data_IF_116023113929
#
_entry.id   IF_116023113929
#
_cell.length_a   1.000
_cell.length_b   1.000
_cell.length_c   1.000
_cell.angle_alpha   90.00
_cell.angle_beta   90.00
_cell.angle_gamma   90.00
#
_symmetry.space_group_name_H-M   'P 1'
#
loop_
_entity.id
_entity.type
_entity.pdbx_description
1 polymer ?
#
# COMPACT_ATOMS: atom_id res chain seq x y z
N UNK A 1 -15.46 -16.63 2.89
CA UNK A 1 -16.74 -16.58 3.88
C UNK A 1 -17.57 -18.08 3.78
N UNK A 2 -17.87 -18.80 4.67
CA UNK A 2 -18.91 -20.05 4.39
C UNK A 2 -19.69 -18.98 5.15
N UNK A 3 -20.42 -18.87 4.40
CA UNK A 3 -22.24 -18.60 4.95
C UNK A 3 -23.00 -19.59 4.95
N UNK A 4 -23.15 -19.76 6.91
CA UNK A 4 -24.03 -20.76 7.12
C UNK A 4 -25.35 -19.92 6.95
N UNK A 5 -26.21 -20.69 6.13
CA UNK A 5 -27.19 -20.47 5.76
C UNK A 5 -28.64 -20.16 6.43
N UNK A 6 -28.70 -18.63 7.09
CA UNK A 6 -29.62 -18.29 7.98
C UNK A 6 -28.97 -17.75 9.57
N UNK A 7 -27.99 -17.74 9.70
CA UNK A 7 -27.53 -17.29 10.53
C UNK A 7 -27.35 -15.27 10.62
N UNK A 8 -27.98 -15.10 11.39
CA UNK A 8 -27.84 -13.70 11.63
C UNK A 8 -26.50 -13.23 12.23
N UNK A 9 -25.77 -12.33 11.85
CA UNK A 9 -24.51 -11.84 12.13
C UNK A 9 -24.68 -10.65 12.84
N UNK A 10 -24.80 -10.03 14.16
CA UNK A 10 -24.38 -8.55 14.88
C UNK A 10 -23.40 -8.49 14.83
N UNK A 11 -22.98 -7.19 14.77
CA UNK A 11 -21.62 -7.12 15.00
C UNK A 11 -21.71 -5.29 15.63
N UNK A 12 -20.86 -5.18 16.85
CA UNK A 12 -21.01 -3.87 17.32
C UNK A 12 -20.15 -2.91 16.35
N UNK A 13 -20.56 -2.59 15.31
CA UNK A 13 -19.61 -1.47 14.26
C UNK A 13 -19.87 -2.45 13.46
N UNK A 14 -18.34 -1.61 12.19
CA UNK A 14 -18.36 -2.23 10.90
C UNK A 14 -17.92 -3.44 11.41
N UNK A 15 -18.54 -4.46 10.58
CA UNK A 15 -17.64 -5.99 10.61
C UNK A 15 -16.40 -5.69 9.71
N UNK A 16 -15.49 -6.61 10.57
CA UNK A 16 -13.80 -6.74 10.36
C UNK A 16 -13.46 -6.33 8.69
N UNK A 17 -14.00 -7.41 7.78
CA UNK A 17 -14.02 -7.86 6.58
C UNK A 17 -14.28 -6.45 5.91
N UNK A 18 -15.41 -5.26 6.11
CA UNK A 18 -15.68 -4.23 5.31
C UNK A 18 -14.77 -3.24 6.37
N UNK A 19 -13.27 -3.33 6.84
CA UNK A 19 -12.24 -2.18 7.32
C UNK A 19 -11.82 -1.64 6.46
N UNK A 20 -10.74 -2.64 5.21
CA UNK A 20 -10.35 -1.93 4.37
C UNK A 20 -11.28 -1.42 3.36
N UNK A 21 -12.37 -1.47 3.32
CA UNK A 21 -13.14 -0.67 2.35
C UNK A 21 -13.85 0.67 2.80
N UNK A 22 -13.19 0.87 3.75
CA UNK A 22 -14.11 2.04 4.79
C UNK A 22 -12.93 3.15 4.13
N UNK A 23 -13.76 4.45 3.28
CA UNK A 23 -13.02 5.72 3.11
C UNK A 23 -11.89 6.33 4.17
N UNK A 24 -10.79 6.31 3.70
CA UNK A 24 -9.87 6.45 4.52
C UNK A 24 -8.47 7.37 3.62
N UNK A 25 -7.39 7.81 4.59
CA UNK A 25 -6.57 8.34 4.01
C UNK A 25 -6.36 9.33 2.86
N UNK A 26 -5.83 10.07 1.89
CA UNK A 26 -6.19 10.89 1.03
C UNK A 26 -7.18 10.53 -0.03
N UNK A 27 -7.62 9.66 -0.29
CA UNK A 27 -8.46 9.40 -1.44
C UNK A 27 -9.77 9.31 -0.18
N UNK A 28 -10.02 8.89 1.12
CA UNK A 28 -10.99 9.55 1.82
C UNK A 28 -11.66 10.93 2.08
N UNK A 29 -10.38 11.51 1.92
CA UNK A 29 -10.81 13.11 2.22
C UNK A 29 -11.18 13.47 0.74
N UNK A 30 -10.59 13.21 -0.42
CA UNK A 30 -11.04 13.44 -1.22
C UNK A 30 -12.61 13.23 -1.75
N UNK A 31 -12.96 11.92 -1.29
CA UNK A 31 -14.29 11.66 -1.15
C UNK A 31 -15.05 12.52 -0.41
N UNK A 32 -14.69 12.66 0.65
CA UNK A 32 -15.61 12.87 1.66
C UNK A 32 -15.87 14.56 1.46
N UNK A 33 -14.79 15.56 1.14
CA UNK A 33 -14.88 16.99 0.09
C UNK A 33 -15.84 16.63 -0.94
N UNK A 34 -16.14 15.69 -1.87
CA UNK A 34 -16.77 15.15 -2.92
C UNK A 34 -18.72 14.78 -2.62
N UNK A 35 -18.66 14.20 -1.91
CA UNK A 35 -19.88 13.88 -2.04
C UNK A 35 -20.46 13.95 0.18
N UNK A 36 -19.67 14.19 0.64
CA UNK A 36 -20.40 14.40 2.12
C UNK A 36 -21.45 15.41 2.20
N UNK A 37 -21.49 16.38 1.64
CA UNK A 37 -22.57 17.20 1.57
C UNK A 37 -23.82 16.42 1.29
N UNK A 38 -23.86 15.58 -0.15
CA UNK A 38 -24.46 15.10 -0.72
C UNK A 38 -25.62 13.83 0.24
N UNK A 39 -24.46 13.32 0.59
CA UNK A 39 -24.86 11.89 1.75
C UNK A 39 -25.38 12.38 3.15
N UNK A 40 -24.88 13.89 3.38
CA UNK A 40 -25.33 14.33 4.99
C UNK A 40 -24.16 13.42 5.77
N UNK A 41 -23.08 13.85 4.97
CA UNK A 41 -22.09 12.89 5.75
C UNK A 41 -20.78 14.50 6.59
N UNK A 42 -20.29 14.07 7.38
CA UNK A 42 -19.17 15.02 8.29
C UNK A 42 -18.44 15.65 7.40
N UNK A 43 -18.06 17.16 7.11
CA UNK A 43 -16.96 17.27 6.56
C UNK A 43 -15.76 17.17 6.32
N UNK A 44 -15.33 16.43 7.35
CA UNK A 44 -13.96 15.74 7.96
C UNK A 44 -14.38 14.49 8.03
N UNK A 45 -13.14 13.89 7.70
CA UNK A 45 -13.07 12.31 7.96
C UNK A 45 -13.05 11.71 8.92
N UNK A 46 -11.99 12.38 9.66
CA UNK A 46 -12.00 12.58 11.30
C UNK A 46 -13.13 11.67 12.52
N UNK A 47 -14.42 12.50 11.81
CA UNK A 47 -15.45 13.07 12.59
C UNK A 47 -16.98 11.61 11.98
N UNK A 48 -16.12 10.89 11.10
CA UNK A 48 -16.94 9.81 10.60
C UNK A 48 -17.11 8.54 11.84
N UNK A 49 -18.40 7.96 11.87
CA UNK A 49 -18.43 6.95 12.80
C UNK A 49 -18.61 5.79 11.56
N UNK A 50 -18.72 4.84 11.80
CA UNK A 50 -18.90 3.35 10.88
C UNK A 50 -20.19 3.19 10.47
N UNK A 51 -21.37 3.95 10.90
CA UNK A 51 -22.79 4.58 10.32
C UNK A 51 -22.18 5.45 8.98
N UNK A 52 -21.44 6.35 8.73
CA UNK A 52 -21.38 7.18 7.73
C UNK A 52 -20.28 6.47 6.90
N UNK A 53 -19.76 5.84 7.17
CA UNK A 53 -18.05 4.86 6.27
C UNK A 53 -19.81 3.73 5.58
N UNK A 54 -20.43 3.08 6.35
CA UNK A 54 -21.55 1.72 5.70
C UNK A 54 -22.63 3.13 4.74
N UNK A 55 -22.98 4.02 4.89
CA UNK A 55 -23.64 4.83 4.01
C UNK A 55 -23.22 5.24 2.72
N UNK A 56 -21.25 5.68 2.84
CA UNK A 56 -20.61 6.08 1.55
C UNK A 56 -20.55 4.84 0.89
N UNK A 57 -20.40 3.24 1.52
CA UNK A 57 -20.38 2.02 0.94
C UNK A 57 -21.41 1.83 0.22
N UNK A 58 -22.56 1.61 0.58
CA UNK A 58 -23.87 1.52 0.16
C UNK A 58 -24.03 2.45 -1.04
N UNK A 59 -24.09 3.46 -1.55
CA UNK A 59 -24.21 4.42 -2.05
C UNK A 59 -23.02 4.26 -3.54
N UNK A 60 -21.73 4.66 -2.88
CA UNK A 60 -20.79 4.17 -3.85
C UNK A 60 -19.44 3.66 -3.84
N UNK A 61 -19.41 2.20 -2.71
CA UNK A 61 -18.86 1.14 -2.66
C UNK A 61 -19.04 0.15 -4.21
N UNK A 62 -19.05 0.73 -5.30
CA UNK A 62 -18.71 0.07 -6.73
C UNK A 62 -17.08 0.16 -7.02
N UNK A 63 -16.08 0.86 -6.61
CA UNK A 63 -15.06 0.58 -6.70
C UNK A 63 -13.93 0.84 -5.48
N UNK A 64 -14.26 0.15 -4.28
CA UNK A 64 -13.68 -0.21 -2.91
C UNK A 64 -12.71 -1.16 -3.37
N UNK A 65 -11.60 -1.49 -2.04
CA UNK A 65 -10.45 -2.32 -2.26
C UNK A 65 -11.36 -3.69 -2.46
N UNK A 66 -10.96 -4.84 -2.44
CA UNK A 66 -11.38 -6.13 -2.82
C UNK A 66 -12.78 -6.29 -3.50
N UNK A 67 -13.12 -7.49 -3.49
CA UNK A 67 -14.03 -8.29 -4.16
C UNK A 67 -15.97 -8.12 -3.91
N UNK A 68 -16.03 -7.22 -2.64
CA UNK A 68 -17.67 -6.82 -2.36
C UNK A 68 -17.98 -5.82 -2.55
N UNK A 69 -19.48 -6.01 -2.76
CA UNK A 69 -20.40 -4.69 -2.89
C UNK A 69 -21.50 -4.89 -2.16
N UNK A 70 -21.67 -3.35 -1.49
CA UNK A 70 -22.63 -3.63 -0.47
C UNK A 70 -24.17 -3.03 -1.09
N UNK A 71 -24.87 -3.24 -0.77
CA UNK A 71 -26.30 -2.83 -1.39
C UNK A 71 -26.18 -2.37 -2.65
N UNK A 72 -27.19 -2.57 -2.92
CA UNK A 72 -28.35 -2.74 -4.76
C UNK A 72 -27.59 -1.55 -5.65
N UNK A 73 -28.05 -0.18 -4.55
CA UNK A 73 -26.94 0.97 -5.67
C UNK A 73 -25.50 0.75 -6.18
N UNK A 74 -24.64 0.03 -5.41
CA UNK A 74 -23.54 -0.02 -5.35
C UNK A 74 -23.07 -1.33 -6.46
N UNK A 75 -24.16 -2.34 -6.07
CA UNK A 75 -24.13 -3.07 -7.29
C UNK A 75 -24.69 -2.73 -8.52
N UNK A 76 -25.84 -2.32 -8.52
CA UNK A 76 -26.25 -1.61 -10.16
C UNK A 76 -24.90 -0.30 -10.70
N UNK A 77 -25.07 0.18 -10.06
CA UNK A 77 -23.44 1.10 -10.24
C UNK A 77 -22.12 0.25 -10.86
N UNK A 78 -22.15 -0.68 -10.08
CA UNK A 78 -20.76 -1.64 -10.63
C UNK A 78 -21.61 -2.20 -12.42
N UNK A 79 -22.39 -2.75 -12.30
CA UNK A 79 -23.15 -3.65 -13.79
C UNK A 79 -23.48 -2.82 -14.93
N UNK A 80 -23.50 -1.35 -14.58
CA UNK A 80 -23.83 -0.47 -15.42
C UNK A 80 -23.11 0.21 -16.09
N UNK A 81 -21.45 -0.02 -15.06
CA UNK A 81 -20.42 0.69 -15.40
C UNK A 81 -19.78 0.32 -16.86
N UNK A 82 -19.83 1.20 -17.64
CA UNK A 82 -19.04 1.22 -18.75
C UNK A 82 -17.96 0.49 -18.34
N UNK A 83 -17.17 -0.44 -19.69
CA UNK A 83 -15.56 -1.46 -19.58
C UNK A 83 -15.14 0.22 -19.47
N UNK A 84 -14.21 -0.01 -18.81
CA UNK A 84 -12.94 1.06 -18.47
C UNK A 84 -11.81 1.30 -20.01
N UNK A 85 -11.73 2.54 -20.20
CA UNK A 85 -10.78 3.00 -21.57
C UNK A 85 -9.37 2.84 -20.85
N UNK A 86 -8.65 2.18 -21.54
CA UNK A 86 -7.48 2.32 -21.11
C UNK A 86 -6.33 3.76 -21.34
N UNK A 87 -5.57 4.14 -20.61
CA UNK A 87 -4.92 5.50 -20.58
C UNK A 87 -3.92 4.67 -21.61
N UNK A 88 -3.85 5.52 -22.77
CA UNK A 88 -2.27 4.58 -23.40
C UNK A 88 -1.05 4.66 -23.28
N UNK A 89 -0.30 4.16 -23.39
CA UNK A 89 1.23 3.89 -23.18
C UNK A 89 2.08 5.42 -23.10
N UNK A 90 1.31 5.75 -24.48
CA UNK A 90 2.30 7.40 -24.93
C UNK A 90 1.45 8.21 -24.45
N UNK A 91 0.23 8.50 -23.98
CA UNK A 91 -0.55 9.48 -23.47
C UNK A 91 -0.11 9.76 -21.84
N UNK A 92 0.67 8.55 -21.39
CA UNK A 92 -0.09 8.53 -19.86
C UNK A 92 0.93 9.73 -19.13
N UNK A 93 1.92 9.97 -19.41
CA UNK A 93 2.06 11.40 -18.56
C UNK A 93 1.40 12.63 -18.67
N UNK A 94 1.28 13.15 -19.66
CA UNK A 94 0.09 14.04 -19.42
C UNK A 94 -1.09 13.69 -19.14
N UNK A 95 -1.65 13.05 -19.18
CA UNK A 95 -3.20 12.27 -18.64
C UNK A 95 -3.00 12.47 -17.52
N UNK A 96 -1.76 11.61 -16.38
CA UNK A 96 -1.38 11.40 -15.07
C UNK A 96 -1.69 12.85 -14.22
N UNK A 97 -0.56 14.03 -15.39
CA UNK A 97 -0.73 15.26 -14.94
C UNK A 97 -2.20 15.74 -14.63
N UNK A 98 -2.78 15.37 -15.55
CA UNK A 98 -4.36 15.98 -15.25
C UNK A 98 -5.50 15.42 -13.98
N UNK A 99 -4.87 13.43 -13.95
CA UNK A 99 -6.00 13.42 -13.26
C UNK A 99 -5.18 13.47 -11.79
N UNK A 100 -4.01 13.36 -11.65
CA UNK A 100 -3.08 14.35 -10.33
C UNK A 100 -3.87 15.76 -9.99
N UNK A 101 -4.11 16.60 -10.94
CA UNK A 101 -4.80 18.31 -10.87
C UNK A 101 -6.37 17.94 -10.09
N UNK A 102 -6.73 17.25 -11.15
CA UNK A 102 -8.17 16.56 -10.63
C UNK A 102 -8.02 15.85 -9.36
N UNK A 103 -7.64 14.73 -8.67
CA UNK A 103 -6.83 13.97 -7.24
C UNK A 103 -6.85 15.39 -6.20
N UNK A 104 -6.18 16.56 -6.53
CA UNK A 104 -5.33 17.17 -5.70
C UNK A 104 -6.71 18.54 -5.41
N UNK A 105 -7.85 18.49 -6.20
CA UNK A 105 -8.77 19.22 -6.26
C UNK A 105 -10.17 18.54 -5.73
N UNK A 106 -10.17 17.41 -5.07
CA UNK A 106 -10.92 16.51 -4.85
C UNK A 106 -11.57 16.40 -5.27
N UNK A 107 -12.03 16.31 -6.96
CA UNK A 107 -12.75 16.28 -8.00
C UNK A 107 -12.69 14.33 -8.52
N UNK A 108 -11.59 13.97 -7.95
CA UNK A 108 -11.61 12.21 -8.78
C UNK A 108 -12.31 11.55 -7.38
N UNK A 109 -13.46 10.69 -7.32
CA UNK A 109 -13.79 10.12 -6.42
C UNK A 109 -12.74 8.46 -6.81
N UNK A 110 -12.03 7.80 -6.01
CA UNK A 110 -10.84 7.00 -6.17
C UNK A 110 -11.57 6.01 -5.61
N UNK A 111 -10.99 4.80 -5.44
CA UNK A 111 -10.74 3.65 -4.29
C UNK A 111 -10.92 3.67 -2.98
N UNK A 112 -10.89 3.78 -1.56
CA UNK A 112 -10.67 3.69 -0.71
C UNK A 112 -9.34 2.97 -0.25
N UNK A 113 -8.25 2.92 -1.10
CA UNK A 113 -7.10 2.64 -1.40
C UNK A 113 -5.71 3.72 -0.11
N UNK A 114 -5.72 2.73 1.31
CA UNK A 114 -5.25 3.76 2.57
C UNK A 114 -4.32 4.61 2.17
N UNK A 115 -3.46 5.19 2.95
CA UNK A 115 -2.33 5.90 2.89
C UNK A 115 -2.67 7.66 2.43
N UNK A 116 -1.61 8.24 3.31
CA UNK A 116 -1.96 9.25 3.18
C UNK A 116 -1.17 10.17 2.20
N UNK A 117 -0.27 9.76 1.50
CA UNK A 117 0.42 10.25 0.15
C UNK A 117 -0.62 10.62 -1.57
N UNK A 118 -0.48 11.55 -1.76
CA UNK A 118 -0.85 11.97 -2.88
C UNK A 118 -1.46 10.77 -4.16
N UNK A 119 -2.56 10.35 -4.61
CA UNK A 119 -2.71 9.02 -5.39
C UNK A 119 -3.78 9.47 -6.16
N UNK A 120 -4.09 8.83 -7.44
CA UNK A 120 -5.21 8.69 -7.73
C UNK A 120 -5.22 6.98 -8.61
N UNK A 121 -6.61 6.81 -8.83
CA UNK A 121 -6.42 5.49 -9.80
C UNK A 121 -7.19 5.93 -10.85
N UNK A 122 -6.51 4.84 -11.88
CA UNK A 122 -7.27 4.80 -12.82
C UNK A 122 -6.94 3.19 -13.67
N UNK A 123 -7.46 2.97 -15.00
CA UNK A 123 -7.18 1.81 -16.08
C UNK A 123 -6.35 2.26 -16.77
N UNK A 124 -4.94 1.66 -17.06
CA UNK A 124 -3.91 1.84 -18.12
C UNK A 124 -3.65 0.96 -18.95
N UNK A 125 -2.85 1.13 -20.26
CA UNK A 125 -2.05 0.50 -20.67
C UNK A 125 -0.74 0.10 -19.91
N UNK A 126 -0.33 -1.92 -19.58
CA UNK A 126 1.05 -1.37 -19.29
C UNK A 126 1.88 -2.74 -20.45
N UNK A 127 3.10 -2.80 -19.95
CA UNK A 127 3.50 -3.57 -21.10
C UNK A 127 2.89 -5.12 -20.96
N UNK A 128 2.49 -5.75 -19.57
CA UNK A 128 1.71 -6.59 -20.07
C UNK A 128 -0.10 -6.85 -20.23
N UNK A 129 -0.42 -5.55 -20.76
CA UNK A 129 -1.91 -5.30 -21.47
C UNK A 129 -2.64 -4.42 -20.33
N UNK A 130 -3.77 -4.16 -20.80
CA UNK A 130 -4.37 -3.04 -19.47
C UNK A 130 -4.32 -3.77 -18.26
N UNK A 131 -4.10 -2.82 -17.24
CA UNK A 131 -4.52 -2.78 -15.88
C UNK A 131 -4.85 -1.55 -15.19
N UNK A 132 -5.51 -1.66 -14.06
CA UNK A 132 -6.19 -1.14 -13.07
C UNK A 132 -4.65 -0.65 -12.45
N UNK A 133 -4.47 0.22 -12.23
CA UNK A 133 -3.77 0.97 -11.42
C UNK A 133 -3.79 2.15 -10.19
N UNK A 134 -2.98 2.03 -8.85
CA UNK A 134 -3.08 3.20 -8.09
C UNK A 134 -1.83 4.38 -8.72
N UNK A 135 -1.76 5.47 -8.94
CA UNK A 135 -0.68 6.43 -9.41
C UNK A 135 -0.57 7.25 -7.81
N UNK A 136 0.73 7.22 -7.28
CA UNK A 136 1.09 8.04 -6.72
C UNK A 136 2.04 9.46 -7.14
N UNK A 137 1.70 9.93 -6.81
CA UNK A 137 2.16 11.31 -6.97
C UNK A 137 2.94 12.39 -6.54
N UNK A 138 3.82 13.45 -7.41
CA UNK A 138 4.45 14.48 -5.92
C UNK A 138 3.62 15.71 -6.53
N UNK A 139 3.86 16.61 -5.66
CA UNK A 139 3.32 17.91 -6.60
C UNK A 139 3.85 18.45 -7.57
N UNK A 140 3.14 19.80 -8.82
CA UNK A 140 4.05 19.74 -10.04
C UNK A 140 4.54 21.64 -9.27
N UNK A 141 5.40 21.54 -7.91
CA UNK A 141 6.06 22.40 -7.44
C UNK A 141 7.49 22.38 -6.95
N UNK A 142 8.84 23.06 -7.12
CA UNK A 142 9.73 23.04 -6.93
C UNK A 142 9.79 22.85 -5.36
N UNK A 143 10.31 21.97 -4.69
CA UNK A 143 10.39 22.65 -3.22
C UNK A 143 11.30 21.26 -2.73
N UNK A 144 11.67 21.42 -1.45
CA UNK A 144 12.38 20.31 -0.86
C UNK A 144 11.54 19.12 -0.69
N UNK A 145 10.47 19.68 -0.07
CA UNK A 145 9.12 18.17 0.06
C UNK A 145 9.28 17.73 -0.89
N UNK A 146 8.63 18.25 -2.02
CA UNK A 146 8.18 17.46 -3.71
C UNK A 146 9.38 16.77 -4.04
N UNK A 147 10.95 17.63 -3.92
CA UNK A 147 11.89 16.55 -4.19
C UNK A 147 12.52 15.16 -3.37
N UNK A 148 12.29 15.55 -2.18
CA UNK A 148 12.11 14.51 -1.29
C UNK A 148 11.23 13.38 -1.63
N UNK A 149 9.83 13.64 -1.73
CA UNK A 149 9.05 12.76 -2.07
C UNK A 149 9.31 11.65 -3.31
N UNK A 150 9.85 12.52 -4.50
CA UNK A 150 9.86 11.97 -5.84
C UNK A 150 10.85 11.11 -5.85
N UNK A 151 12.23 11.47 -4.79
CA UNK A 151 13.47 10.23 -4.31
C UNK A 151 12.46 8.97 -3.50
N UNK A 152 11.91 9.07 -2.91
CA UNK A 152 10.70 8.14 -2.02
C UNK A 152 10.31 7.30 -2.86
N UNK A 153 9.63 8.36 -3.93
CA UNK A 153 8.53 7.13 -5.00
C UNK A 153 9.75 6.10 -5.66
N UNK A 154 10.61 6.60 -6.24
CA UNK A 154 11.91 6.32 -6.93
C UNK A 154 12.24 5.25 -6.02
N UNK A 155 12.92 5.16 -4.61
CA UNK A 155 13.18 4.18 -3.60
C UNK A 155 12.45 3.14 -3.63
N UNK A 156 11.12 3.54 -3.30
CA UNK A 156 9.87 2.35 -3.56
C UNK A 156 10.21 1.24 -4.61
N UNK A 157 9.91 2.21 -5.78
CA UNK A 157 10.27 1.42 -7.08
C UNK A 157 10.99 0.29 -7.24
N UNK A 158 12.26 0.89 -6.70
CA UNK A 158 13.79 0.34 -7.15
C UNK A 158 13.87 -1.23 -5.56
N UNK A 159 12.69 -1.23 -4.53
CA UNK A 159 12.98 -1.88 -3.26
C UNK A 159 11.69 -2.89 -3.97
N UNK A 160 10.62 -2.69 -4.40
CA UNK A 160 9.61 -3.77 -4.95
C UNK A 160 10.09 -4.53 -6.59
N UNK A 161 10.91 -3.63 -7.30
CA UNK A 161 11.72 -4.18 -8.08
C UNK A 161 12.82 -5.18 -7.40
N UNK A 162 13.46 -4.88 -6.69
CA UNK A 162 14.71 -6.31 -6.02
C UNK A 162 13.88 -7.40 -5.39
N UNK A 163 12.23 -6.93 -4.53
CA UNK A 163 11.75 -8.12 -3.94
C UNK A 163 11.00 -9.03 -5.25
N UNK A 164 10.68 -8.51 -6.63
CA UNK A 164 10.33 -9.10 -7.25
C UNK A 164 11.63 -10.16 -8.20
N UNK A 165 13.05 -9.50 -8.57
CA UNK A 165 14.03 -10.21 -8.96
C UNK A 165 14.53 -11.21 -7.98
N UNK A 166 14.09 -11.55 -6.53
CA UNK A 166 14.54 -12.33 -5.76
C UNK A 166 13.39 -13.67 -5.63
N UNK A 167 12.33 -13.22 -6.52
CA UNK A 167 10.79 -14.02 -6.39
C UNK A 167 10.12 -13.88 -5.88
N UNK A 168 10.09 -12.85 -5.06
CA UNK A 168 9.13 -12.65 -3.94
C UNK A 168 7.95 -11.71 -4.51
N UNK A 169 7.03 -12.23 -3.97
CA UNK A 169 5.86 -11.38 -5.00
C UNK A 169 5.89 -10.03 -4.13
N UNK A 170 5.88 -9.20 -5.06
CA UNK A 170 5.44 -7.82 -4.82
C UNK A 170 4.82 -6.81 -6.25
N UNK A 171 4.16 -6.05 -6.33
CA UNK A 171 3.26 -5.32 -6.56
C UNK A 171 4.01 -4.44 -7.84
N UNK A 172 3.91 -4.64 -9.41
CA UNK A 172 3.89 -3.95 -10.38
C UNK A 172 4.40 -2.44 -10.31
N UNK A 173 5.34 -1.75 -10.65
CA UNK A 173 5.60 -0.74 -10.36
C UNK A 173 6.51 -0.06 -12.04
N UNK A 174 6.02 1.38 -12.33
CA UNK A 174 6.59 1.67 -13.24
C UNK A 174 6.73 3.65 -12.66
N UNK A 175 7.67 3.95 -12.99
CA UNK A 175 8.34 5.43 -12.83
C UNK A 175 8.19 6.20 -14.15
N UNK A 176 7.08 7.52 -14.15
CA UNK A 176 7.13 8.06 -14.99
C UNK A 176 7.50 9.87 -14.45
N UNK A 177 8.33 10.35 -15.21
CA UNK A 177 8.67 11.57 -15.11
C UNK A 177 8.15 12.55 -16.09
N UNK A 178 7.54 13.38 -15.56
CA UNK A 178 7.17 14.43 -16.57
C UNK A 178 7.19 15.71 -15.93
N UNK A 179 7.51 17.42 -16.42
CA UNK A 179 7.70 18.12 -15.96
C UNK A 179 8.76 17.94 -14.56
N UNK A 180 8.24 18.74 -14.01
CA UNK A 180 8.59 18.16 -12.05
C UNK A 180 8.17 17.27 -11.69
N UNK A 181 7.11 16.53 -12.14
CA UNK A 181 6.38 15.45 -11.17
C UNK A 181 6.74 14.45 -11.56
N UNK A 182 7.03 13.36 -10.56
CA UNK A 182 7.05 12.12 -10.73
C UNK A 182 5.78 11.24 -10.04
N UNK A 183 5.67 10.35 -11.12
CA UNK A 183 4.64 9.26 -10.98
C UNK A 183 4.98 7.98 -10.45
N UNK A 184 4.24 7.72 -9.70
CA UNK A 184 4.69 5.73 -9.04
C UNK A 184 3.47 4.94 -9.49
N UNK A 185 3.81 4.51 -10.77
CA UNK A 185 2.31 3.44 -11.32
C UNK A 185 2.19 2.55 -10.22
N UNK A 186 1.54 2.14 -9.87
CA UNK A 186 1.41 0.38 -8.81
C UNK A 186 0.49 -0.61 -9.25
N UNK A 187 0.48 -1.51 -10.37
CA UNK A 187 -0.43 -2.26 -10.81
C UNK A 187 -1.67 -2.95 -10.00
N UNK A 188 -2.81 -2.65 -9.89
CA UNK A 188 -3.39 -3.49 -8.56
C UNK A 188 -3.71 -4.93 -8.68
N UNK A 189 -3.34 -5.49 -7.70
CA UNK A 189 -3.49 -7.11 -7.43
C UNK A 189 -4.86 -7.60 -6.86
N UNK A 190 -5.80 -6.76 -6.70
CA UNK A 190 -7.02 -6.61 -6.38
C UNK A 190 -8.02 -6.60 -7.29
N UNK A 191 -7.56 -6.26 -8.79
CA UNK A 191 -8.40 -6.38 -10.03
C UNK A 191 -7.53 -7.09 -11.24
N UNK A 192 -8.75 -8.22 -11.67
CA UNK A 192 -8.73 -8.94 -12.53
C UNK A 192 -9.07 -8.68 -13.98
N UNK A 193 -8.51 -8.11 -14.80
CA UNK A 193 -8.97 -7.74 -15.90
C UNK A 193 -9.88 -6.14 -16.13
N UNK A 194 -10.85 -6.04 -17.10
CA UNK A 194 -11.45 -4.77 -16.86
C UNK A 194 -12.20 -4.58 -15.59
N UNK A 195 -12.72 -5.71 -15.13
CA UNK A 195 -13.99 -5.96 -14.10
C UNK A 195 -13.74 -7.07 -13.09
N UNK A 196 -12.96 -7.80 -13.31
CA UNK A 196 -12.91 -8.56 -12.20
C UNK A 196 -12.44 -7.98 -10.85
N UNK A 197 -12.55 -9.09 -9.72
CA UNK A 197 -12.14 -8.70 -8.65
C UNK A 197 -11.19 -10.07 -8.01
N UNK A 198 -10.64 -9.22 -6.68
CA UNK A 198 -10.25 -10.42 -6.11
C UNK A 198 -10.16 -10.13 -4.39
N UNK A 199 -10.48 -10.79 -3.30
CA UNK A 199 -10.76 -10.86 -2.28
C UNK A 199 -9.21 -9.92 -1.38
N UNK A 200 -9.40 -9.33 -0.77
CA UNK A 200 -7.98 -8.88 -0.15
C UNK A 200 -8.86 -8.24 1.18
N UNK A 201 -7.79 -8.77 2.12
CA UNK A 201 -8.06 -8.75 3.22
C UNK A 201 -6.50 -7.75 4.30
N UNK A 202 -6.55 -6.55 4.98
CA UNK A 202 -5.66 -6.23 5.84
C UNK A 202 -5.00 -6.84 6.59
N UNK A 203 -4.12 -7.05 7.60
CA UNK A 203 -3.15 -7.64 8.36
C UNK A 203 -4.03 -6.48 9.92
N UNK A 204 -4.34 -5.50 9.33
CA UNK A 204 -5.26 -4.78 10.10
C UNK A 204 -6.54 -5.05 10.58
N UNK A 205 -7.46 -5.44 9.26
CA UNK A 205 -8.76 -6.20 9.48
C UNK A 205 -8.53 -7.44 10.52
N UNK A 206 -7.75 -8.39 10.08
CA UNK A 206 -7.24 -9.72 10.79
C UNK A 206 -6.79 -9.30 12.78
N UNK A 207 -5.92 -8.87 12.25
CA UNK A 207 -6.14 -8.15 13.80
C UNK A 207 -7.11 -7.59 14.55
N UNK A 208 -7.70 -6.66 13.94
CA UNK A 208 -8.84 -6.35 14.65
C UNK A 208 -10.12 -7.42 15.31
N UNK A 209 -10.30 -8.27 14.31
CA UNK A 209 -11.38 -9.22 14.79
C UNK A 209 -10.56 -10.42 15.68
N UNK A 210 -9.03 -11.17 14.60
CA UNK A 210 -8.34 -12.35 15.21
C UNK A 210 -7.53 -12.16 16.69
N UNK A 211 -7.04 -11.11 16.45
CA UNK A 211 -5.45 -10.93 17.21
C UNK A 211 -5.69 -9.79 18.64
N UNK A 212 -6.58 -8.49 18.28
CA UNK A 212 -7.15 -7.88 18.90
C UNK A 212 -5.67 -6.50 19.37
N UNK A 213 -4.32 -6.86 18.79
CA UNK A 213 -3.01 -6.42 19.46
C UNK A 213 -3.36 -4.55 18.78
N UNK A 214 -3.58 -4.86 17.75
CA UNK A 214 -3.61 -3.27 17.51
C UNK A 214 -2.42 -2.41 17.03
N UNK A 215 -1.52 -2.65 17.46
CA UNK A 215 -0.14 -2.61 17.57
C UNK A 215 1.55 -3.34 17.73
N UNK A 216 1.16 -4.66 17.36
CA UNK A 216 2.20 -5.55 17.37
C UNK A 216 2.92 -5.88 16.08
N UNK A 217 4.00 -6.01 15.99
CA UNK A 217 4.69 -5.81 14.64
C UNK A 217 4.12 -7.15 13.81
N UNK A 218 4.40 -6.98 12.86
CA UNK A 218 3.83 -8.18 11.81
C UNK A 218 4.46 -9.52 12.30
N UNK A 219 5.25 -9.54 12.15
CA UNK A 219 5.27 -11.54 12.26
C UNK A 219 4.80 -12.25 13.61
N UNK A 220 4.30 -10.98 15.02
CA UNK A 220 3.60 -11.76 15.68
C UNK A 220 2.43 -11.81 15.69
N UNK A 221 1.43 -10.87 14.84
CA UNK A 221 0.27 -11.27 14.82
C UNK A 221 0.05 -12.14 13.28
N UNK A 222 0.93 -12.21 12.55
CA UNK A 222 0.76 -13.24 11.79
C UNK A 222 1.06 -14.81 11.84
N UNK A 223 1.90 -14.87 12.98
CA UNK A 223 2.05 -15.98 13.93
C UNK A 223 0.46 -16.46 14.55
N UNK A 224 0.08 -15.96 15.18
CA UNK A 224 -1.13 -15.72 15.15
C UNK A 224 -2.35 -16.20 14.73
N UNK A 225 -2.22 -15.24 13.59
CA UNK A 225 -3.30 -16.26 12.74
C UNK A 225 -2.67 -17.33 11.98
N UNK A 226 -1.72 -17.46 11.31
CA UNK A 226 -1.22 -18.36 10.89
C UNK A 226 -1.80 -20.19 11.79
N UNK A 227 -1.33 -19.58 13.32
CA UNK A 227 -1.81 -20.59 14.60
C UNK A 227 -2.78 -21.34 14.26
N UNK A 228 -3.75 -20.18 14.39
CA UNK A 228 -5.63 -20.26 14.33
C UNK A 228 -6.05 -20.79 13.17
N UNK A 229 -4.98 -20.71 11.65
CA UNK A 229 -6.29 -21.67 10.49
C UNK A 229 -6.48 -20.26 9.75
N UNK A 230 -6.24 -18.97 9.82
CA UNK A 230 -6.92 -17.55 9.63
C UNK A 230 -5.92 -17.90 8.01
N UNK A 231 -4.52 -17.56 8.27
CA UNK A 231 -3.16 -18.06 6.72
C UNK A 231 -2.49 -19.01 6.96
N UNK A 232 -2.13 -19.14 5.66
CA UNK A 232 -1.05 -20.10 5.49
C UNK A 232 0.00 -20.35 5.86
N UNK A 233 0.59 -20.83 7.04
CA UNK A 233 2.51 -20.84 7.42
C UNK A 233 3.27 -20.51 6.37
N UNK A 234 3.22 -20.65 4.88
CA UNK A 234 4.08 -20.03 4.08
C UNK A 234 3.71 -18.19 4.05
N UNK A 235 2.45 -18.19 4.03
CA UNK A 235 2.42 -16.45 4.26
C UNK A 235 2.72 -15.42 5.47
N UNK A 236 2.81 -16.93 6.48
CA UNK A 236 3.44 -16.11 8.06
C UNK A 236 5.11 -15.81 7.80
N UNK A 237 5.48 -16.99 7.22
CA UNK A 237 7.01 -16.55 6.78
C UNK A 237 7.48 -15.90 5.93
N UNK A 238 6.52 -15.67 4.98
CA UNK A 238 6.87 -14.54 3.95
C UNK A 238 6.78 -12.75 4.67
N UNK A 239 5.73 -12.70 5.22
CA UNK A 239 5.60 -11.73 6.17
C UNK A 239 6.59 -11.18 7.25
N UNK A 240 7.79 -12.65 7.71
CA UNK A 240 8.63 -11.96 8.94
C UNK A 240 9.35 -11.17 7.36
N UNK A 241 9.85 -11.71 6.60
CA UNK A 241 10.89 -11.71 5.41
C UNK A 241 11.00 -10.26 4.96
N UNK A 242 9.49 -9.84 4.56
CA UNK A 242 9.43 -8.97 4.21
C UNK A 242 9.47 -7.18 5.34
N UNK A 243 8.95 -8.22 6.88
CA UNK A 243 9.12 -7.08 7.46
C UNK A 243 10.28 -6.78 8.08
N UNK A 244 11.45 -8.14 8.11
CA UNK A 244 12.66 -8.03 7.83
C UNK A 244 13.27 -6.75 6.67
N UNK A 245 13.00 -7.19 5.75
CA UNK A 245 13.28 -6.61 4.49
C UNK A 245 13.12 -4.76 5.17
N UNK A 246 11.72 -4.36 5.51
CA UNK A 246 11.48 -3.03 5.42
C UNK A 246 12.57 -2.82 6.51
N UNK A 247 12.35 -3.61 7.70
CA UNK A 247 13.48 -3.15 9.15
C UNK A 247 14.84 -2.67 8.61
N UNK A 248 15.35 -3.41 7.49
CA UNK A 248 16.63 -3.19 6.88
C UNK A 248 16.76 -1.73 5.84
N UNK A 249 15.65 -1.81 5.20
CA UNK A 249 15.77 -0.19 4.03
C UNK A 249 15.15 0.74 4.99
N UNK A 250 15.08 0.77 6.28
CA UNK A 250 14.41 2.07 6.92
C UNK A 250 12.89 2.09 6.61
N UNK A 251 12.25 1.21 6.52
CA UNK A 251 10.69 1.60 6.40
C UNK A 251 10.43 1.90 7.48
N UNK A 252 9.78 2.96 7.82
CA UNK A 252 9.22 3.56 9.23
C UNK A 252 7.39 3.41 9.38
N UNK A 253 6.94 3.09 8.55
CA UNK A 253 6.20 3.15 7.87
C UNK A 253 4.93 1.86 7.78
N UNK A 254 5.52 0.92 8.52
CA UNK A 254 5.14 -0.80 8.91
C UNK A 254 3.85 -1.13 9.72
N UNK A 255 2.69 -0.20 9.43
CA UNK A 255 1.63 -0.52 9.84
C UNK A 255 0.41 -1.53 9.66
N UNK A 256 -0.09 -1.99 10.30
CA UNK A 256 -0.92 -3.09 10.22
C UNK A 256 -1.15 -3.02 8.46
N UNK A 257 -1.91 -2.16 8.10
CA UNK A 257 -2.61 -1.70 6.97
C UNK A 257 -1.62 -1.75 5.95
N UNK A 258 -0.16 -2.24 5.91
CA UNK A 258 0.34 -2.33 4.75
C UNK A 258 0.82 -3.64 4.81
N UNK A 259 0.35 -4.54 4.82
CA UNK A 259 0.36 -6.32 4.44
C UNK A 259 -0.84 -6.33 4.28
N UNK A 260 -1.76 -6.97 3.51
CA UNK A 260 -2.39 -7.35 3.09
C UNK A 260 -2.39 -9.15 2.36
N UNK A 261 -3.70 -9.40 3.04
CA UNK A 261 -3.78 -11.31 2.07
C UNK A 261 -4.72 -11.13 1.20
N UNK A 262 -4.70 -12.25 0.52
CA UNK A 262 -5.50 -12.73 -0.59
C UNK A 262 -6.16 -14.65 -1.12
N UNK A 263 -7.22 -13.99 -0.90
CA UNK A 263 -7.70 -15.78 -1.47
C UNK A 263 -8.85 -15.35 -2.67
N UNK A 264 -8.69 -17.07 -2.90
CA UNK A 264 -9.56 -16.96 -4.53
C UNK A 264 -10.51 -18.07 -3.44
N UNK A 265 -10.85 -18.43 -2.34
CA UNK A 265 -11.85 -19.51 -1.93
C UNK A 265 -12.05 -20.11 -0.75
N UNK A 266 -11.83 -18.55 0.40
CA UNK A 266 -11.19 -17.97 1.88
C UNK A 266 -10.34 -18.42 2.40
N UNK A 267 -10.54 -19.03 3.56
CA UNK A 267 -9.70 -19.83 4.20
C UNK A 267 -8.38 -20.70 4.15
N UNK A 268 -7.51 -21.10 4.75
CA UNK A 268 -6.56 -19.96 4.56
C UNK A 268 -5.98 -19.05 3.37
N UNK A 269 -6.08 -18.11 4.04
CA UNK A 269 -5.60 -17.10 3.25
C UNK A 269 -3.97 -17.04 2.76
N UNK A 270 -3.57 -16.72 1.69
CA UNK A 270 -1.84 -16.32 1.42
C UNK A 270 -1.52 -14.82 1.13
N UNK A 271 -0.45 -14.53 1.09
CA UNK A 271 -0.05 -13.21 1.22
C UNK A 271 -0.80 -12.46 -0.17
N UNK A 272 -0.78 -11.38 0.32
CA UNK A 272 -0.71 -10.62 -1.14
C UNK A 272 0.86 -10.04 -1.30
N UNK A 273 1.19 -9.72 -2.84
CA UNK A 273 2.19 -9.18 -3.37
C UNK A 273 2.63 -7.80 -2.37
N UNK A 274 3.52 -7.85 -2.08
CA UNK A 274 4.45 -6.46 -1.27
C UNK A 274 3.82 -5.45 -1.85
N UNK A 275 3.75 -4.12 -0.79
CA UNK A 275 3.77 -2.95 -1.61
C UNK A 275 3.99 -1.81 -0.47
N UNK A 276 4.14 -0.50 -0.59
CA UNK A 276 3.88 0.37 -0.16
C UNK A 276 5.68 0.14 1.02
N UNK A 277 7.15 -0.32 -0.14
CA UNK A 277 8.34 -0.42 0.65
C UNK A 277 9.00 0.89 0.42
N UNK A 278 8.69 1.52 1.53
CA UNK A 278 10.39 2.86 0.72
C UNK A 278 11.04 2.69 1.99
N UNK A 279 12.08 3.92 1.65
CA UNK A 279 12.98 3.98 3.46
C UNK A 279 12.09 5.61 3.74
N UNK A 280 11.22 5.34 4.57
CA UNK A 280 10.07 6.34 4.92
C UNK A 280 10.65 6.80 6.53
N UNK A 281 12.00 6.83 6.96
CA UNK A 281 12.66 6.97 7.85
C UNK A 281 12.72 8.77 7.33
N UNK A 282 13.38 8.59 5.98
CA UNK A 282 13.50 9.68 4.75
C UNK A 282 12.54 10.75 4.97
N UNK A 283 11.00 10.20 4.94
CA UNK A 283 10.08 11.32 4.55
C UNK A 283 9.53 12.61 5.06
N UNK A 284 9.14 13.79 4.54
CA UNK A 284 9.32 14.67 4.99
C UNK A 284 7.47 14.07 6.18
N UNK A 285 8.26 15.62 7.04
CA UNK A 285 7.21 15.63 8.42
C UNK A 285 6.28 16.09 8.37
N UNK A 286 4.76 16.41 9.06
CA UNK A 286 4.00 16.93 8.71
C UNK A 286 4.36 18.75 9.13
N UNK A 287 5.15 18.88 9.89
CA UNK A 287 6.05 19.98 10.49
C UNK A 287 6.86 20.19 9.27
N UNK A 288 7.49 20.00 7.84
CA UNK A 288 8.34 20.34 7.41
C UNK A 288 9.43 19.85 7.50
N UNK A 289 10.13 19.61 8.63
CA UNK A 289 11.27 18.83 8.77
C UNK A 289 11.33 17.58 8.20
N UNK A 290 12.99 17.43 8.36
CA UNK A 290 13.29 16.54 7.12
C UNK A 290 14.50 15.56 8.03
N UNK A 291 14.57 13.74 7.92
CA UNK A 291 15.89 13.41 8.57
C UNK A 291 16.54 13.05 6.98
N UNK A 292 17.94 13.19 7.31
CA UNK A 292 18.56 12.20 6.40
C UNK A 292 19.77 11.25 7.36
N UNK A 293 18.93 11.28 8.32
CA UNK A 293 19.76 10.01 8.99
C UNK A 293 18.61 9.37 9.49
N UNK A 294 18.95 7.26 9.58
CA UNK A 294 18.20 6.09 9.89
C UNK A 294 18.75 5.78 11.49
N UNK A 295 17.48 5.54 12.16
CA UNK A 295 18.07 4.70 13.67
C UNK A 295 18.39 3.09 13.30
N UNK A 296 19.66 2.82 13.85
CA UNK A 296 19.98 1.48 13.99
C UNK A 296 19.02 0.39 13.70
N UNK A 297 18.86 -0.30 13.57
CA UNK A 297 18.21 -1.43 12.64
C UNK A 297 17.91 -2.26 14.07
N UNK A 298 16.80 -2.57 14.67
CA UNK A 298 16.79 -3.66 15.76
C UNK A 298 16.49 -5.15 15.57
N UNK A 299 17.50 -5.99 15.61
CA UNK A 299 17.20 -7.25 14.79
C UNK A 299 16.59 -8.06 16.29
N UNK A 300 15.20 -8.49 15.91
CA UNK A 300 14.05 -8.98 16.76
C UNK A 300 14.14 -10.75 16.98
N UNK A 301 14.25 -11.17 17.61
CA UNK A 301 14.03 -12.85 17.72
C UNK A 301 13.00 -13.13 17.64
N UNK A 302 11.71 -12.35 17.32
CA UNK A 302 10.60 -13.03 16.67
C UNK A 302 10.60 -13.23 15.37
N UNK A 303 11.78 -12.83 14.41
CA UNK A 303 12.31 -12.91 12.95
C UNK A 303 13.41 -14.38 13.12
N UNK A 304 13.21 -15.64 12.53
CA UNK A 304 14.73 -16.49 12.39
C UNK A 304 15.69 -16.06 11.56
N UNK A 305 16.75 -16.42 12.76
CA UNK A 305 17.92 -16.33 11.59
C UNK A 305 18.69 -16.29 10.47
N UNK A 306 17.82 -17.08 9.73
CA UNK A 306 17.71 -17.55 8.44
C UNK A 306 17.45 -16.23 7.73
N UNK A 307 15.58 -15.87 8.42
CA UNK A 307 14.85 -14.87 7.00
C UNK A 307 16.08 -13.25 7.39
N UNK A 308 16.43 -12.82 8.38
CA UNK A 308 16.97 -11.77 8.80
C UNK A 308 18.53 -12.07 7.72
N UNK A 309 19.35 -13.06 7.62
CA UNK A 309 20.30 -13.48 6.60
C UNK A 309 19.71 -12.93 4.99
N UNK A 310 18.54 -13.71 4.48
CA UNK A 310 17.97 -13.60 3.21
C UNK A 310 17.60 -11.68 3.17
N UNK A 311 16.84 -11.14 4.58
CA UNK A 311 16.74 -9.76 4.35
C UNK A 311 18.02 -9.30 4.12
N UNK A 312 18.60 -9.53 4.51
CA UNK A 312 20.10 -8.73 4.85
C UNK A 312 20.74 -8.76 3.21
N UNK A 313 20.58 -9.57 2.26
CA UNK A 313 21.05 -10.20 0.95
C UNK A 313 20.19 -9.29 0.33
N UNK A 314 19.13 -9.28 0.21
CA UNK A 314 17.93 -8.41 -0.34
C UNK A 314 18.18 -6.96 -0.13
N UNK A 315 18.13 -6.28 1.01
CA UNK A 315 18.70 -4.76 1.60
C UNK A 315 19.98 -4.25 0.52
N UNK A 316 21.25 -5.33 0.80
CA UNK A 316 22.66 -4.87 -0.09
C UNK A 316 21.54 -5.25 -1.65
N UNK A 317 21.42 -5.96 -2.11
CA UNK A 317 21.25 -5.64 -3.25
C UNK A 317 20.00 -4.31 -4.19
N UNK A 318 19.34 -4.30 -2.93
CA UNK A 318 18.90 -2.87 -3.24
C UNK A 318 19.76 -1.61 -2.74
N UNK A 319 20.22 -1.54 -2.29
CA UNK A 319 21.37 -0.45 -1.74
C UNK A 319 22.16 -0.41 -3.65
N UNK A 320 22.98 -1.66 -4.12
CA UNK A 320 23.64 -1.94 -5.02
C UNK A 320 22.78 -1.18 -6.15
N UNK A 321 21.18 -1.28 -6.31
CA UNK A 321 20.22 -1.20 -7.40
C UNK A 321 20.01 0.74 -7.36
N UNK A 322 19.77 0.92 -6.39
CA UNK A 322 19.97 2.29 -5.63
C UNK A 322 20.87 3.44 -6.56
N UNK A 323 22.30 2.61 -5.94
CA UNK A 323 23.53 3.40 -6.43
C UNK A 323 23.85 3.46 -7.92
N UNK A 324 23.13 2.31 -8.81
CA UNK A 324 23.23 2.57 -9.85
C UNK A 324 22.40 3.39 -10.76
N UNK A 325 21.74 4.31 -9.69
CA UNK A 325 20.74 5.21 -10.19
C UNK A 325 21.25 6.65 -10.22
N UNK A 326 21.33 7.27 -11.47
CA UNK A 326 21.30 8.45 -11.43
C UNK A 326 20.63 9.79 -11.48
N UNK A 327 19.52 9.30 -11.16
CA UNK A 327 17.75 10.07 -11.09
C UNK A 327 17.52 10.69 -9.70
N UNK A 328 18.16 10.29 -8.29
CA UNK A 328 18.52 10.74 -7.22
C UNK A 328 18.59 12.32 -7.41
N UNK A 329 17.81 12.68 -6.59
CA UNK A 329 18.28 14.21 -6.70
C UNK A 329 19.46 14.48 -5.48
N UNK A 330 20.75 15.12 -5.68
CA UNK A 330 21.78 15.46 -4.52
C UNK A 330 21.80 15.67 -3.58
N UNK A 331 20.72 15.99 -3.00
CA UNK A 331 19.57 16.33 -2.03
C UNK A 331 19.44 14.92 -1.28
N UNK A 332 19.37 14.50 -1.69
CA UNK A 332 19.51 12.53 -1.17
C UNK A 332 20.58 11.47 -0.85
N UNK A 333 21.60 12.60 -1.33
CA UNK A 333 22.97 11.74 -1.25
C UNK A 333 23.38 11.53 0.51
N UNK A 334 23.02 12.59 1.32
CA UNK A 334 22.92 12.21 3.03
C UNK A 334 22.06 10.71 3.05
N UNK A 335 20.84 10.94 2.37
CA UNK A 335 20.04 9.95 3.01
C UNK A 335 20.71 8.57 2.32
N UNK A 336 21.10 8.65 1.15
CA UNK A 336 22.02 6.93 0.44
C UNK A 336 23.19 6.86 1.07
N UNK A 337 24.04 7.96 1.89
CA UNK A 337 25.35 7.45 3.01
C UNK A 337 24.95 6.75 4.12
N UNK A 338 23.32 7.88 4.44
CA UNK A 338 23.15 7.43 6.10
C UNK A 338 22.58 5.81 5.59
N UNK A 339 21.65 5.61 4.84
CA UNK A 339 21.33 4.29 4.40
C UNK A 339 22.22 3.10 3.92
N UNK A 340 23.67 3.71 3.30
CA UNK A 340 24.66 2.43 3.12
C UNK A 340 25.13 2.08 4.56
N UNK A 341 25.44 3.07 5.60
CA UNK A 341 26.15 2.79 6.67
C UNK A 341 24.70 1.84 7.27
N UNK A 342 23.85 2.09 7.62
CA UNK A 342 22.71 1.10 8.06
C UNK A 342 22.60 -0.15 8.14
N UNK A 343 22.98 -0.26 7.13
CA UNK A 343 22.71 -1.69 5.97
C UNK A 343 23.92 -2.71 6.52
N UNK A 344 25.20 -1.67 6.22
CA UNK A 344 26.56 -2.00 6.68
C UNK A 344 26.05 -2.78 8.06
N UNK A 345 25.72 -1.80 8.86
CA UNK A 345 25.99 -2.04 10.41
C UNK A 345 24.98 -3.13 10.94
N UNK A 346 23.68 -3.25 10.09
CA UNK A 346 22.86 -4.32 10.23
C UNK A 346 23.59 -5.50 9.86
N UNK A 347 24.47 -5.55 8.57
CA UNK A 347 25.03 -6.90 8.02
C UNK A 347 26.01 -7.56 9.05
N UNK A 348 27.03 -6.66 10.16
CA UNK A 348 27.66 -6.91 10.93
C UNK A 348 27.46 -7.70 12.50
N UNK A 349 25.95 -7.05 12.51
CA UNK A 349 25.01 -7.82 13.60
C UNK A 349 24.20 -9.06 13.08
N UNK A 350 23.92 -8.88 11.51
CA UNK A 350 22.97 -10.35 11.11
C UNK A 350 24.71 -11.51 10.96
N UNK A 351 25.40 -11.25 10.62
CA UNK A 351 26.81 -12.45 10.60
C UNK A 351 26.80 -13.25 11.76
N UNK A 352 26.49 -12.15 13.35
CA UNK A 352 26.82 -12.56 14.36
C UNK A 352 25.42 -13.44 14.78
N UNK A 353 24.38 -13.82 14.15
CA UNK A 353 23.32 -14.67 14.50
C UNK A 353 23.96 -16.17 14.36
N UNK A 354 24.05 -16.99 15.23
CA UNK A 354 24.35 -18.09 15.44
C UNK A 354 23.39 -19.29 14.56
#
# INVERSE_FOLDING_TARGET
MRQENGAAHHSDGLPWWLLDMRPQGYLGRAYAVRYGAELGLPGSLSDWTDTHALRALLVHGHDVVGNLLLGEMARERFLSAPPPTPVPMAEKAGHYVQLAAEAARGDTPGSSAGGEQPKFTTFAETPDGPRHVIVKFTEPVDGLVSERWSDLLLAEHLALETLREAGVAAARTRVIDHGQQRFLEVERFDRVGAAGRRAIISLGAFDAEFVGSGRDRWPIVVRRLSASGEIRSEAADEADLLWAFGTLIGNTDMHLYNLSFVSEHGRPYGIAPAYDMSPMCFAPRSGGGMADTIQKATIHSDVSNETWRLAGQLARDFLARIQRQSVFSRRFDPCLHSLTQHIEAASVQIAKLG
#
